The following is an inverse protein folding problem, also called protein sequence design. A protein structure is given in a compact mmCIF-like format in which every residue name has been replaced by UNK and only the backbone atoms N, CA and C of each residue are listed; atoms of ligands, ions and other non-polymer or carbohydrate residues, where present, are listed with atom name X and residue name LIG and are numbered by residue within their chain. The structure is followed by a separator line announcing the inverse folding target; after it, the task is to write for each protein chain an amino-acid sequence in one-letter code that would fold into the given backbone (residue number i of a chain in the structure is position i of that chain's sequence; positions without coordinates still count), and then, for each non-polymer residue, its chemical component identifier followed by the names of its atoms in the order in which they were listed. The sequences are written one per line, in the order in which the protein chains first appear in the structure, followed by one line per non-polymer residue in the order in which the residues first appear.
data_IF_042362681348
#
_entry.id   IF_042362681348
#
_cell.length_a   1.000
_cell.length_b   1.000
_cell.length_c   1.000
_cell.angle_alpha   90.00
_cell.angle_beta   90.00
_cell.angle_gamma   90.00
#
_symmetry.space_group_name_H-M   'P 1'
#
loop_
_entity.id
_entity.type
_entity.pdbx_description
1 polymer ?
#
# COMPACT_ATOMS: atom_id res chain seq x y z
N UNK A 1 -0.19 28.23 -3.33
CA UNK A 1 -0.78 28.14 -4.35
C UNK A 1 -0.02 27.78 -5.82
N UNK A 2 -0.19 25.80 -5.57
CA UNK A 2 0.36 25.63 -6.42
C UNK A 2 -0.53 24.83 -7.48
N UNK A 3 -0.41 25.38 -8.70
CA UNK A 3 -1.25 24.85 -9.91
C UNK A 3 0.02 24.18 -10.80
N UNK A 4 0.22 22.90 -10.50
CA UNK A 4 1.68 21.82 -10.95
C UNK A 4 0.40 21.68 -12.31
N UNK A 5 0.83 21.95 -13.74
CA UNK A 5 0.76 21.38 -15.19
C UNK A 5 0.77 20.35 -15.42
N UNK A 6 1.81 19.03 -14.18
CA UNK A 6 2.56 17.96 -14.38
C UNK A 6 1.39 16.60 -13.80
N UNK A 7 0.13 16.29 -14.36
CA UNK A 7 -0.12 14.78 -14.00
C UNK A 7 0.57 13.68 -14.20
N UNK A 8 2.02 14.11 -14.25
CA UNK A 8 2.56 12.74 -13.85
C UNK A 8 3.44 12.81 -12.64
N UNK A 9 3.27 13.30 -11.67
CA UNK A 9 4.09 13.71 -10.28
C UNK A 9 2.90 13.88 -9.15
N UNK A 10 1.27 13.36 -9.29
CA UNK A 10 0.37 12.82 -8.32
C UNK A 10 0.27 11.50 -7.49
N UNK A 11 0.31 11.69 -6.67
CA UNK A 11 -0.19 10.15 -5.97
C UNK A 11 -1.32 9.54 -6.46
N UNK A 12 -1.50 8.60 -6.89
CA UNK A 12 -2.15 7.99 -8.00
C UNK A 12 -3.70 7.31 -7.21
N UNK A 13 -3.51 7.88 -6.27
CA UNK A 13 -5.30 7.62 -5.56
C UNK A 13 -5.51 8.84 -4.14
N UNK A 14 -4.79 9.91 -4.92
CA UNK A 14 -5.39 11.37 -4.00
C UNK A 14 -6.75 11.68 -4.46
N UNK A 15 -7.45 12.00 -3.82
CA UNK A 15 -9.19 12.39 -3.81
C UNK A 15 -8.75 13.51 -3.13
N UNK A 16 -8.90 15.25 -3.86
CA UNK A 16 -8.86 16.08 -3.28
C UNK A 16 -10.49 16.53 -3.07
N UNK A 17 -11.72 15.35 -3.26
CA UNK A 17 -12.69 15.36 -2.24
C UNK A 17 -12.74 14.87 -1.13
N UNK A 18 -12.40 14.16 -0.92
CA UNK A 18 -11.57 13.67 0.33
C UNK A 18 -10.57 13.58 1.16
N UNK A 19 -9.96 14.61 0.75
CA UNK A 19 -8.37 14.93 1.53
C UNK A 19 -8.50 16.12 1.37
N UNK A 20 -8.37 17.69 2.06
CA UNK A 20 -8.43 18.82 1.80
C UNK A 20 -7.23 19.65 2.63
N UNK A 21 -6.21 20.66 2.25
CA UNK A 21 -4.99 21.10 3.08
C UNK A 21 -6.13 22.24 3.61
N UNK A 22 -6.11 23.11 4.68
CA UNK A 22 -6.61 24.32 5.66
C UNK A 22 -5.35 25.28 6.03
N UNK A 23 -5.72 26.12 6.06
CA UNK A 23 -4.66 27.18 6.64
C UNK A 23 -5.50 27.27 8.24
N UNK A 24 -4.85 26.67 9.63
CA UNK A 24 -6.39 27.25 10.87
C UNK A 24 -6.30 29.04 11.01
N UNK A 25 -7.17 29.34 11.73
CA UNK A 25 -6.74 30.66 12.02
C UNK A 25 -5.49 31.16 12.94
N UNK A 26 -4.55 30.13 13.26
CA UNK A 26 -3.22 30.92 13.79
C UNK A 26 -2.02 30.78 12.54
N UNK A 27 -2.64 30.01 11.46
CA UNK A 27 -1.55 30.03 9.91
C UNK A 27 -0.85 28.87 10.15
N UNK A 28 -1.35 27.66 10.74
CA UNK A 28 -0.51 26.28 10.84
C UNK A 28 -1.44 25.90 9.65
N UNK A 29 -0.81 24.90 8.62
CA UNK A 29 -1.67 23.83 7.96
C UNK A 29 -2.17 22.99 8.26
N UNK A 30 -3.43 22.53 7.91
CA UNK A 30 -3.84 20.99 8.88
C UNK A 30 -4.65 20.34 7.53
N UNK A 31 -4.66 19.05 7.55
CA UNK A 31 -5.40 18.01 7.08
C UNK A 31 -6.56 17.95 7.27
N UNK A 32 -7.81 18.04 6.58
CA UNK A 32 -9.37 17.56 6.98
C UNK A 32 -9.14 16.79 5.95
N UNK A 33 -9.90 15.73 6.45
CA UNK A 33 -10.00 14.23 5.70
C UNK A 33 -11.91 13.43 6.11
N UNK A 34 -12.33 13.38 4.97
CA UNK A 34 -13.56 13.09 5.28
C UNK A 34 -13.36 11.57 5.16
N UNK A 35 -13.50 11.31 6.61
CA UNK A 35 -13.49 9.76 6.81
C UNK A 35 -14.65 9.06 7.95
N UNK A 36 -14.94 7.71 8.22
CA UNK A 36 -15.77 7.02 8.91
C UNK A 36 -15.21 7.10 10.74
N UNK A 37 -16.02 6.48 11.21
CA UNK A 37 -15.94 6.68 13.09
C UNK A 37 -14.60 5.49 13.27
N UNK A 38 -14.89 4.24 12.15
CA UNK A 38 -14.31 3.40 12.15
C UNK A 38 -12.62 3.41 11.89
N UNK A 39 -12.34 4.96 11.18
CA UNK A 39 -10.94 5.11 10.84
C UNK A 39 -10.23 5.74 12.43
N UNK A 40 -11.60 6.40 12.70
CA UNK A 40 -10.71 7.28 14.32
C UNK A 40 -10.38 6.42 15.06
N UNK A 41 -11.37 4.99 15.80
CA UNK A 41 -11.26 4.48 16.85
C UNK A 41 -9.62 3.70 15.98
N UNK A 42 -9.24 2.99 15.06
CA UNK A 42 -8.44 2.20 14.39
C UNK A 42 -7.14 3.00 14.58
N UNK A 43 -7.00 4.64 14.36
CA UNK A 43 -6.15 5.39 14.77
C UNK A 43 -5.65 5.49 15.92
N UNK A 44 -6.50 5.68 16.77
CA UNK A 44 -6.24 5.85 18.15
C UNK A 44 -5.71 4.82 18.94
N UNK A 45 -5.97 3.30 18.17
CA UNK A 45 -5.36 2.29 18.32
C UNK A 45 -3.78 1.80 18.32
N UNK A 46 -3.44 2.45 16.95
CA UNK A 46 -2.43 2.40 16.67
C UNK A 46 -1.64 3.52 17.45
N UNK A 47 -1.94 4.64 17.56
CA UNK A 47 -1.09 5.79 17.63
C UNK A 47 -0.90 5.24 19.39
N UNK A 48 -2.03 4.93 20.45
CA UNK A 48 -1.69 4.17 21.95
C UNK A 48 -0.68 2.82 21.83
N UNK A 49 -0.61 2.18 20.55
CA UNK A 49 0.14 0.99 20.61
C UNK A 49 2.01 1.57 20.07
N UNK A 50 1.42 2.42 19.36
CA UNK A 50 3.31 2.99 18.86
C UNK A 50 3.64 4.02 20.30
N UNK A 51 2.81 4.35 20.72
CA UNK A 51 3.67 5.27 22.25
C UNK A 51 3.96 4.71 23.27
N UNK A 52 3.84 3.03 23.36
CA UNK A 52 4.84 2.30 23.98
C UNK A 52 5.96 2.34 23.48
N UNK A 53 6.64 1.90 24.56
CA UNK A 53 8.21 2.27 23.69
C UNK A 53 8.90 1.06 23.13
N UNK A 54 8.44 1.12 21.64
CA UNK A 54 8.63 -0.04 20.91
C UNK A 54 10.28 0.01 19.82
N UNK A 55 10.08 -1.25 19.49
CA UNK A 55 11.62 -0.71 18.24
C UNK A 55 11.54 0.27 17.27
N UNK A 56 12.31 0.73 17.47
CA UNK A 56 12.36 1.76 16.36
C UNK A 56 12.92 1.42 14.81
N UNK A 57 12.42 2.12 13.92
CA UNK A 57 12.85 1.24 12.45
C UNK A 57 14.45 2.00 12.00
N UNK A 58 15.33 0.88 11.74
CA UNK A 58 16.24 1.32 11.61
C UNK A 58 16.56 1.44 10.34
N UNK A 59 16.85 2.54 9.92
CA UNK A 59 16.93 2.08 8.07
C UNK A 59 18.46 3.13 8.07
N UNK A 60 19.46 2.45 7.10
CA UNK A 60 21.06 3.07 6.72
C UNK A 60 21.56 3.53 8.36
N UNK A 61 21.59 2.65 9.41
CA UNK A 61 22.18 3.27 10.79
C UNK A 61 21.55 4.11 11.49
N UNK A 62 20.86 4.63 11.25
CA UNK A 62 19.64 5.60 11.67
C UNK A 62 18.30 5.33 12.06
N UNK A 63 18.05 5.78 13.46
CA UNK A 63 16.73 5.29 14.16
C UNK A 63 15.72 6.43 13.66
N UNK A 64 14.38 5.70 13.33
CA UNK A 64 13.27 6.36 12.78
C UNK A 64 12.28 6.24 13.49
N UNK A 65 11.59 7.23 14.57
CA UNK A 65 10.30 6.99 14.94
C UNK A 65 9.10 7.01 14.04
N UNK A 66 8.68 5.80 14.06
CA UNK A 66 7.23 5.71 13.50
C UNK A 66 6.04 6.30 14.13
N UNK A 67 5.15 7.10 13.52
CA UNK A 67 4.14 7.59 14.10
C UNK A 67 2.64 7.96 13.37
N UNK A 68 1.81 8.39 14.21
CA UNK A 68 0.75 8.57 13.32
C UNK A 68 0.36 10.19 13.32
N UNK A 69 -0.64 11.00 12.67
CA UNK A 69 -0.43 12.01 12.65
C UNK A 69 -1.33 12.41 13.46
N UNK A 70 -0.93 13.72 14.63
CA UNK A 70 -2.21 13.55 15.33
C UNK A 70 -3.10 14.28 15.04
N UNK A 71 -4.29 13.51 15.73
CA UNK A 71 -5.61 14.23 15.90
C UNK A 71 -5.72 15.74 16.59
N UNK A 72 -6.31 16.69 15.61
CA UNK A 72 -6.64 17.75 16.31
C UNK A 72 -8.53 18.47 16.30
N UNK A 73 -9.52 17.21 15.37
CA UNK A 73 -10.76 17.37 16.13
C UNK A 73 -11.10 15.99 15.07
N UNK A 74 -12.23 15.72 15.38
CA UNK A 74 -13.32 15.24 14.66
C UNK A 74 -14.70 15.43 14.69
N UNK A 75 -15.26 15.43 13.97
CA UNK A 75 -16.81 16.19 13.53
C UNK A 75 -17.39 15.06 12.69
N UNK A 76 -18.44 14.21 14.29
CA UNK A 76 -18.97 13.13 13.41
C UNK A 76 -20.43 13.63 12.87
N UNK A 77 -20.77 14.74 12.82
CA UNK A 77 -22.24 15.21 11.75
C UNK A 77 -21.64 15.02 10.55
N UNK A 78 -20.64 15.98 10.09
CA UNK A 78 -20.27 15.62 8.56
C UNK A 78 -18.78 14.56 8.39
N UNK A 79 -18.65 13.94 8.98
CA UNK A 79 -17.57 13.24 8.88
C UNK A 79 -16.07 13.56 8.96
N UNK A 80 -15.96 14.81 9.18
CA UNK A 80 -14.87 14.97 9.03
C UNK A 80 -13.47 15.05 10.22
N UNK A 81 -12.64 14.73 10.15
CA UNK A 81 -10.96 14.14 10.74
C UNK A 81 -10.16 15.14 10.29
N UNK A 82 -9.62 16.15 11.27
CA UNK A 82 -8.72 17.07 11.48
C UNK A 82 -7.97 16.68 11.94
N UNK A 83 -6.54 16.60 10.92
CA UNK A 83 -5.05 16.15 11.78
C UNK A 83 -3.99 17.07 11.42
N UNK A 84 -2.77 16.85 12.23
CA UNK A 84 -1.62 18.04 11.77
C UNK A 84 -1.15 17.80 10.80
N UNK A 85 -0.43 18.40 9.77
CA UNK A 85 0.21 18.61 8.57
C UNK A 85 1.44 17.87 9.19
N UNK A 86 1.78 16.53 8.51
CA UNK A 86 3.18 16.10 8.55
C UNK A 86 4.06 16.59 7.29
N UNK A 87 5.14 17.42 7.53
CA UNK A 87 5.92 17.99 6.18
C UNK A 87 7.27 16.75 6.27
N UNK A 88 6.40 16.02 5.12
CA UNK A 88 7.80 14.78 5.12
C UNK A 88 7.37 14.50 3.55
N UNK A 89 8.34 13.33 2.67
CA UNK A 89 8.53 13.20 1.53
C UNK A 89 7.37 11.81 1.42
N UNK A 90 6.94 12.00 0.15
CA UNK A 90 5.69 10.39 -0.30
C UNK A 90 6.60 9.55 -0.39
N UNK A 91 6.13 8.44 -0.27
CA UNK A 91 6.92 6.78 -0.19
C UNK A 91 6.85 6.42 -1.70
N UNK A 92 5.69 6.75 -2.10
CA UNK A 92 5.52 6.80 -3.74
C UNK A 92 5.50 7.08 -4.38
N UNK A 93 6.12 8.49 -4.49
CA UNK A 93 6.80 9.47 -5.31
C UNK A 93 8.16 8.99 -5.30
N UNK A 94 8.91 8.73 -4.25
CA UNK A 94 10.32 8.58 -4.11
C UNK A 94 10.19 7.48 -4.93
N UNK A 95 9.80 5.87 -4.35
CA UNK A 95 9.58 5.04 -5.19
C UNK A 95 9.57 5.17 -6.96
N UNK A 96 9.17 6.45 -7.35
CA UNK A 96 9.13 6.85 -8.85
C UNK A 96 10.05 7.58 -9.56
N UNK A 97 10.83 7.76 -7.99
CA UNK A 97 12.09 8.68 -8.96
C UNK A 97 13.00 8.11 -10.18
N UNK A 98 13.16 8.56 -11.19
CA UNK A 98 13.95 8.56 -12.23
C UNK A 98 15.06 7.76 -12.13
N UNK A 99 15.88 8.61 -10.64
CA UNK A 99 17.09 8.23 -10.32
C UNK A 99 17.48 7.55 -9.40
N UNK A 100 18.32 6.06 -9.90
CA UNK A 100 18.51 4.85 -9.72
C UNK A 100 19.24 4.49 -8.08
N UNK A 101 19.92 5.63 -7.94
CA UNK A 101 20.82 5.64 -6.69
C UNK A 101 19.59 6.26 -5.58
N UNK A 102 18.42 7.29 -6.38
CA UNK A 102 17.99 7.30 -5.17
C UNK A 102 16.59 6.09 -4.57
N UNK A 103 15.90 5.79 -5.72
CA UNK A 103 15.06 5.17 -6.13
C UNK A 103 16.26 3.86 -4.89
N UNK A 104 16.90 3.25 -4.67
CA UNK A 104 17.98 1.93 -4.38
C UNK A 104 17.31 2.14 -2.96
N UNK A 105 18.13 3.90 -2.38
CA UNK A 105 17.42 3.91 -0.58
C UNK A 105 16.04 3.74 -0.10
N UNK A 106 15.49 3.89 -1.43
CA UNK A 106 14.05 3.59 -0.85
C UNK A 106 13.39 2.31 -0.73
N UNK A 107 14.15 1.98 -1.85
CA UNK A 107 13.89 -0.13 -1.95
C UNK A 107 14.47 -0.42 -0.67
N UNK A 108 15.39 0.14 -0.20
CA UNK A 108 16.16 -0.41 1.27
C UNK A 108 15.51 0.31 2.42
N UNK A 109 14.82 1.60 2.35
CA UNK A 109 13.76 1.58 3.22
C UNK A 109 12.76 1.12 3.53
N UNK A 110 11.92 0.59 2.09
CA UNK A 110 11.05 0.02 1.90
C UNK A 110 11.23 -1.26 2.73
N UNK A 111 12.54 -2.28 2.70
CA UNK A 111 12.79 -3.47 3.36
C UNK A 111 12.73 -3.30 4.57
N UNK A 112 13.23 -2.46 5.18
CA UNK A 112 13.46 -2.05 6.35
C UNK A 112 12.05 -1.94 7.50
N UNK A 113 11.48 -1.21 6.43
CA UNK A 113 9.88 -0.85 6.70
C UNK A 113 8.92 -1.76 7.17
N UNK A 114 9.07 -2.83 6.40
CA UNK A 114 8.30 -4.16 6.54
C UNK A 114 8.75 -4.91 7.25
N UNK A 115 10.27 -4.98 7.71
CA UNK A 115 10.86 -6.10 8.73
C UNK A 115 10.62 -5.58 9.89
N UNK A 116 10.46 -4.30 9.94
CA UNK A 116 10.51 -3.17 11.04
C UNK A 116 8.57 -3.90 11.88
N UNK A 117 7.51 -3.74 10.88
CA UNK A 117 6.06 -4.21 11.22
C UNK A 117 6.76 -5.81 11.85
N UNK A 118 6.81 -6.24 11.14
CA UNK A 118 7.40 -7.99 11.72
C UNK A 118 8.01 -7.79 12.89
N UNK A 119 9.21 -7.25 13.78
CA UNK A 119 9.67 -7.47 14.64
C UNK A 119 8.72 -6.44 15.65
N UNK A 120 8.47 -5.37 15.38
CA UNK A 120 7.35 -4.51 16.56
C UNK A 120 6.24 -5.46 16.76
N UNK A 121 5.49 -6.19 16.11
CA UNK A 121 4.30 -6.60 16.00
C UNK A 121 3.26 -5.81 15.65
N UNK A 122 3.23 -4.72 14.90
CA UNK A 122 2.74 -3.78 14.41
C UNK A 122 2.47 -3.98 12.95
N UNK A 123 1.61 -4.68 12.73
CA UNK A 123 1.28 -5.31 10.91
C UNK A 123 -0.03 -4.10 10.76
N UNK A 124 0.11 -3.07 10.00
CA UNK A 124 -0.52 -2.05 9.23
C UNK A 124 -1.29 -3.06 8.16
N UNK A 125 -2.54 -2.92 7.90
CA UNK A 125 -3.29 -3.61 7.48
C UNK A 125 -3.51 -3.18 5.82
N UNK A 126 -3.22 -1.79 5.95
CA UNK A 126 -3.72 -1.02 4.42
C UNK A 126 -2.21 -0.06 4.59
N UNK A 127 -1.10 -0.88 4.49
CA UNK A 127 0.23 -0.54 4.26
C UNK A 127 0.16 -0.33 2.97
N UNK A 128 0.38 1.26 2.38
CA UNK A 128 0.78 1.13 0.90
C UNK A 128 1.72 2.08 1.14
N UNK A 129 2.91 2.34 0.03
CA UNK A 129 3.81 3.52 -0.22
C UNK A 129 3.14 5.06 -0.39
N UNK A 130 1.67 5.38 -0.60
CA UNK A 130 1.19 6.30 -0.87
C UNK A 130 0.71 6.77 0.48
N UNK A 131 0.35 5.88 1.57
CA UNK A 131 0.26 6.39 2.73
C UNK A 131 1.62 6.56 3.76
N UNK A 132 2.61 6.54 3.17
CA UNK A 132 3.63 6.87 4.26
C UNK A 132 4.32 8.12 3.73
N UNK A 133 4.62 9.07 4.59
CA UNK A 133 5.49 9.98 4.81
C UNK A 133 7.11 10.23 5.38
N UNK A 134 8.02 10.08 5.30
CA UNK A 134 9.44 10.37 5.55
C UNK A 134 9.89 11.65 5.67
N UNK A 135 10.25 12.18 7.16
CA UNK A 135 10.98 13.43 7.21
C UNK A 135 12.14 12.80 7.91
N UNK A 136 13.90 12.80 6.84
CA UNK A 136 14.90 12.31 7.13
C UNK A 136 15.23 13.31 7.89
N UNK A 137 14.97 14.30 8.21
CA UNK A 137 15.26 15.76 9.34
C UNK A 137 15.43 15.71 10.40
N UNK A 138 13.73 15.30 10.94
CA UNK A 138 13.31 15.23 12.19
C UNK A 138 13.72 13.47 12.98
N UNK A 139 13.86 12.60 11.44
CA UNK A 139 13.85 10.75 11.61
C UNK A 139 12.43 10.40 11.53
N UNK A 140 11.59 11.21 11.30
CA UNK A 140 10.07 10.51 11.26
C UNK A 140 9.51 9.89 10.44
N UNK A 141 8.57 8.87 10.55
CA UNK A 141 7.96 8.50 9.65
C UNK A 141 6.45 8.57 10.01
N UNK A 142 5.46 9.38 8.74
CA UNK A 142 4.39 9.22 9.54
C UNK A 142 3.55 8.24 8.78
N UNK A 143 2.92 7.00 9.04
CA UNK A 143 1.91 6.47 8.73
C UNK A 143 -0.02 7.20 8.92
N UNK A 144 -0.63 7.23 7.46
CA UNK A 144 -1.65 7.33 7.29
C UNK A 144 -2.34 6.57 6.97
N UNK A 145 -3.62 6.74 6.77
CA UNK A 145 -4.63 5.75 5.95
C UNK A 145 -5.24 4.60 7.17
N UNK A 146 -6.14 4.36 8.15
CA UNK A 146 -6.24 3.45 8.57
C UNK A 146 -7.63 3.11 8.62
N UNK A 147 -8.59 2.77 7.33
CA UNK A 147 -9.66 2.29 7.33
C UNK A 147 -10.06 0.82 7.35
N UNK A 148 -8.77 -0.12 7.23
CA UNK A 148 -8.92 -1.47 7.36
C UNK A 148 -8.29 -1.73 8.76
N UNK A 149 -7.81 -0.65 9.45
CA UNK A 149 -6.57 -1.10 10.48
C UNK A 149 -5.56 -1.74 10.86
N UNK A 150 -5.39 -1.84 11.56
CA UNK A 150 -3.98 -2.98 11.91
C UNK A 150 -3.81 -4.13 13.03
N UNK A 151 -3.30 -4.72 13.08
CA UNK A 151 -3.37 -6.19 13.46
C UNK A 151 -2.19 -5.92 14.50
N UNK A 152 -2.30 -6.26 15.99
CA UNK A 152 -1.09 -5.05 16.89
C UNK A 152 -0.50 -6.12 17.56
N UNK A 153 0.12 -6.82 17.81
CA UNK A 153 1.15 -7.57 19.03
C UNK A 153 2.02 -7.34 19.67
N UNK A 154 2.24 -7.86 21.47
CA UNK A 154 3.09 -7.26 21.86
C UNK A 154 4.24 -8.22 21.99
N UNK A 155 4.30 -8.63 20.90
CA UNK A 155 5.43 -9.68 20.23
C UNK A 155 5.28 -9.62 18.81
N UNK A 156 6.75 -10.10 18.62
CA UNK A 156 7.36 -9.91 16.82
C UNK A 156 6.23 -11.22 16.81
N UNK A 157 5.52 -10.91 14.96
CA UNK A 157 5.31 -12.11 14.00
C UNK A 157 5.96 -13.22 14.12
N UNK A 158 5.48 -14.23 14.17
CA UNK A 158 6.09 -15.23 13.14
C UNK A 158 6.14 -15.35 11.95
N UNK A 159 6.92 -16.07 11.42
CA UNK A 159 7.19 -16.14 9.85
C UNK A 159 6.12 -16.48 9.08
N UNK A 160 5.05 -17.18 9.58
CA UNK A 160 3.91 -18.07 9.26
C UNK A 160 2.65 -16.52 9.03
N UNK A 161 2.78 -16.31 10.42
CA UNK A 161 2.03 -15.18 10.44
C UNK A 161 2.26 -14.03 9.51
N UNK A 162 3.53 -13.62 9.66
CA UNK A 162 3.82 -11.85 8.65
C UNK A 162 3.56 -12.81 6.89
N UNK A 163 3.97 -14.06 6.92
CA UNK A 163 3.73 -14.38 5.00
C UNK A 163 2.55 -14.11 4.77
N UNK A 164 1.43 -15.15 5.59
CA UNK A 164 0.33 -14.28 5.62
C UNK A 164 -0.78 -13.72 5.13
N UNK A 165 -0.17 -12.11 5.97
CA UNK A 165 -0.93 -11.18 6.16
C UNK A 165 -0.42 -10.28 4.79
N UNK A 166 1.27 -10.67 4.69
CA UNK A 166 2.11 -9.55 3.90
C UNK A 166 1.25 -9.78 2.13
N UNK A 167 1.14 -11.12 1.85
CA UNK A 167 0.90 -11.72 0.68
C UNK A 167 -0.19 -11.15 0.23
N UNK A 168 -1.61 -11.14 1.36
CA UNK A 168 -3.10 -10.83 0.84
C UNK A 168 -3.00 -9.12 1.15
N UNK A 169 -2.78 -8.72 2.04
CA UNK A 169 -2.62 -7.01 2.42
C UNK A 169 -2.14 -5.88 1.62
N UNK A 170 -0.32 -6.74 1.34
CA UNK A 170 0.73 -5.46 1.74
C UNK A 170 1.39 -5.85 0.44
N UNK A 171 1.34 -7.01 -0.23
CA UNK A 171 2.51 -7.48 -1.57
C UNK A 171 1.87 -6.99 -2.72
N UNK A 172 0.59 -6.48 -3.05
CA UNK A 172 0.20 -6.14 -4.20
C UNK A 172 0.47 -4.61 -3.70
N UNK A 173 0.16 -3.97 -2.88
CA UNK A 173 0.12 -2.59 -3.08
C UNK A 173 1.69 -2.05 -3.19
N UNK A 174 2.49 -2.34 -2.52
CA UNK A 174 4.12 -2.23 -2.71
C UNK A 174 4.35 -2.77 -3.70
N UNK A 175 4.15 -4.14 -4.24
CA UNK A 175 4.77 -4.17 -5.98
C UNK A 175 4.17 -3.45 -7.07
N UNK A 176 2.93 -2.63 -6.84
CA UNK A 176 2.36 -2.18 -8.03
C UNK A 176 3.83 -0.76 -8.08
N UNK A 177 4.57 -0.43 -7.33
CA UNK A 177 5.69 0.63 -7.22
C UNK A 177 7.43 0.09 -6.87
N UNK A 178 7.40 -1.26 -7.22
CA UNK A 178 8.50 -2.44 -7.61
C UNK A 178 8.70 -2.79 -8.30
N UNK A 179 10.09 -3.06 -8.69
CA UNK A 179 10.30 -3.92 -9.91
C UNK A 179 10.67 -5.45 -9.69
N UNK A 180 10.56 -6.41 -10.48
CA UNK A 180 10.62 -7.61 -10.17
C UNK A 180 11.54 -8.16 -9.11
N UNK A 181 12.89 -7.79 -9.52
CA UNK A 181 14.06 -7.85 -8.65
C UNK A 181 13.92 -7.37 -6.89
N UNK A 182 13.56 -6.22 -7.16
CA UNK A 182 13.16 -5.24 -5.62
C UNK A 182 11.99 -5.91 -4.91
N UNK A 183 10.98 -6.45 -5.68
CA UNK A 183 10.02 -7.50 -4.94
C UNK A 183 10.41 -8.77 -4.25
N UNK A 184 11.57 -9.05 -4.93
CA UNK A 184 12.45 -10.44 -4.47
C UNK A 184 12.89 -10.24 -3.42
N UNK A 185 13.47 -9.06 -3.54
CA UNK A 185 14.41 -8.63 -1.81
C UNK A 185 13.64 -8.58 -0.60
N UNK A 186 12.52 -8.06 -1.07
CA UNK A 186 11.69 -7.62 -0.09
C UNK A 186 10.89 -8.65 0.61
N UNK A 187 10.06 -9.29 -0.49
CA UNK A 187 8.86 -10.12 -0.65
C UNK A 187 9.33 -11.18 -1.06
N UNK A 188 10.80 -11.94 -1.43
CA UNK A 188 10.89 -13.27 -2.01
C UNK A 188 10.85 -14.38 -0.84
N UNK A 189 10.74 -14.43 0.21
CA UNK A 189 10.82 -15.24 1.18
C UNK A 189 9.17 -15.65 1.19
N UNK A 190 8.57 -14.77 1.10
CA UNK A 190 6.56 -14.34 1.74
C UNK A 190 6.09 -15.39 0.59
N UNK A 191 6.39 -16.38 -0.37
CA UNK A 191 6.19 -17.17 -1.42
C UNK A 191 6.78 -18.94 -1.20
N UNK A 192 7.12 -18.81 -0.35
CA UNK A 192 8.05 -20.22 0.39
C UNK A 192 7.06 -20.97 0.83
N UNK A 193 5.94 -21.31 0.99
CA UNK A 193 5.23 -22.40 2.25
C UNK A 193 4.53 -23.80 0.93
N UNK A 194 4.36 -24.89 2.06
CA UNK A 194 4.09 -26.18 0.93
C UNK A 194 2.53 -26.01 1.42
N UNK A 195 2.68 -26.61 0.12
CA UNK A 195 0.83 -26.53 -0.01
C UNK A 195 -0.10 -27.58 0.90
N UNK A 196 -1.17 -26.39 1.37
CA UNK A 196 -2.33 -26.83 2.46
C UNK A 196 -3.55 -26.76 1.92
N UNK A 197 -4.91 -26.94 2.68
CA UNK A 197 -5.72 -27.14 2.72
C UNK A 197 -5.93 -25.63 3.53
N UNK A 198 -6.42 -24.49 2.95
CA UNK A 198 -6.60 -23.36 3.89
C UNK A 198 -8.42 -22.85 4.07
N UNK A 199 -8.95 -22.06 5.03
CA UNK A 199 -10.02 -20.90 4.65
C UNK A 199 -10.09 -20.37 3.34
N UNK A 200 -11.01 -20.61 3.07
CA UNK A 200 -11.80 -19.18 2.04
C UNK A 200 -11.15 -17.90 2.54
N UNK A 201 -11.44 -17.72 3.97
CA UNK A 201 -10.82 -16.14 4.26
C UNK A 201 -9.38 -15.83 3.75
N UNK A 202 -8.55 -16.53 3.23
CA UNK A 202 -6.77 -16.50 2.76
C UNK A 202 -7.58 -15.65 1.55
N UNK A 203 -8.49 -15.08 0.86
CA UNK A 203 -9.14 -14.56 -0.14
C UNK A 203 -9.38 -13.50 0.41
N UNK A 204 -8.94 -12.27 0.97
CA UNK A 204 -9.26 -11.15 1.75
C UNK A 204 -10.15 -10.16 0.68
N UNK A 205 -9.36 -9.98 -0.48
CA UNK A 205 -10.55 -9.42 -1.56
C UNK A 205 -11.43 -10.04 -2.31
N UNK A 206 -12.32 -8.88 -2.85
CA UNK A 206 -13.19 -9.29 -3.72
C UNK A 206 -13.20 -9.76 -5.13
N UNK A 207 -11.59 -8.83 -5.42
CA UNK A 207 -11.08 -9.12 -6.66
C UNK A 207 -10.27 -10.38 -6.99
N UNK A 208 -9.77 -10.72 -5.45
CA UNK A 208 -9.11 -12.56 -5.19
C UNK A 208 -9.97 -13.52 -5.29
N UNK A 209 -11.29 -13.52 -4.91
CA UNK A 209 -12.42 -14.25 -4.67
C UNK A 209 -13.09 -14.62 -5.92
N UNK A 210 -13.40 -13.53 -7.20
CA UNK A 210 -13.90 -13.13 -8.61
C UNK A 210 -12.54 -14.41 -9.08
N UNK A 211 -11.15 -13.59 -8.95
CA UNK A 211 -10.32 -14.79 -9.76
C UNK A 211 -10.13 -15.87 -9.57
N UNK A 212 -9.97 -16.52 -8.30
CA UNK A 212 -9.96 -17.90 -7.63
C UNK A 212 -11.19 -18.72 -8.31
N UNK A 213 -13.21 -17.88 -8.35
CA UNK A 213 -13.58 -18.35 -9.34
C UNK A 213 -13.67 -18.91 -10.58
N UNK A 214 -12.77 -18.18 -11.25
CA UNK A 214 -12.81 -18.00 -12.69
C UNK A 214 -12.17 -18.84 -12.95
N UNK A 215 -10.96 -19.11 -12.59
CA UNK A 215 -9.87 -20.16 -12.66
C UNK A 215 -9.68 -21.44 -11.96
N UNK A 216 -10.65 -21.19 -11.20
CA UNK A 216 -10.43 -22.83 -9.75
C UNK A 216 -11.89 -22.87 -10.08
N UNK A 217 -13.04 -22.68 -10.25
CA UNK A 217 -14.60 -22.71 -10.05
C UNK A 217 -15.10 -22.58 -8.51
N UNK A 218 -15.84 -23.13 -8.01
CA UNK A 218 -16.69 -22.57 -7.07
C UNK A 218 -15.83 -22.77 -5.89
N UNK A 219 -16.04 -22.08 -4.75
CA UNK A 219 -15.29 -22.45 -3.37
C UNK A 219 -15.52 -23.10 -2.16
N UNK A 220 -15.28 -23.93 -1.94
CA UNK A 220 -15.74 -24.18 -0.70
C UNK A 220 -15.61 -23.61 0.62
N UNK A 221 -15.57 -24.19 1.68
CA UNK A 221 -15.14 -23.42 3.21
C UNK A 221 -13.58 -23.43 3.36
N UNK A 222 -12.85 -25.11 2.64
CA UNK A 222 -11.25 -25.01 2.61
C UNK A 222 -11.49 -24.50 1.11
N UNK A 223 -9.73 -24.57 0.87
CA UNK A 223 -9.33 -24.40 -0.84
C UNK A 223 -7.76 -24.48 -0.44
N UNK A 224 -6.95 -24.97 -1.34
CA UNK A 224 -5.42 -25.25 -1.93
C UNK A 224 -5.11 -23.64 -1.54
N UNK A 225 -3.64 -23.75 -0.54
CA UNK A 225 -3.13 -22.48 -0.31
C UNK A 225 -2.06 -22.29 -1.62
N UNK A 226 -1.85 -23.55 -2.55
CA UNK A 226 -0.87 -22.90 -3.61
C UNK A 226 -2.05 -22.40 -4.71
N UNK A 227 -3.15 -22.51 -4.82
CA UNK A 227 -4.33 -21.82 -5.74
C UNK A 227 -3.94 -20.71 -5.10
N UNK A 228 -4.33 -20.25 -3.62
CA UNK A 228 -4.64 -18.78 -3.29
C UNK A 228 -2.92 -18.04 -4.02
N UNK A 229 -2.30 -18.80 -3.57
CA UNK A 229 -0.81 -18.06 -3.99
C UNK A 229 -0.91 -17.70 -5.55
N UNK A 230 -1.24 -18.53 -6.41
CA UNK A 230 -1.39 -17.99 -7.90
C UNK A 230 -2.02 -16.82 -8.22
N UNK A 231 -3.47 -16.83 -7.29
CA UNK A 231 -4.45 -15.90 -7.81
C UNK A 231 -3.66 -14.42 -7.21
N UNK A 232 -2.81 -14.45 -6.04
CA UNK A 232 -2.27 -13.11 -5.50
C UNK A 232 -0.98 -12.83 -6.47
N UNK A 233 0.22 -14.01 -6.73
CA UNK A 233 1.35 -13.77 -7.53
C UNK A 233 0.30 -13.50 -8.98
N UNK A 234 -0.52 -13.81 -9.49
CA UNK A 234 -0.81 -13.24 -10.84
C UNK A 234 -1.45 -11.50 -10.47
N UNK A 235 -1.89 -11.27 -9.99
CA UNK A 235 -2.30 -9.70 -9.43
C UNK A 235 -1.13 -8.96 -9.10
N UNK A 236 -0.33 -9.14 -8.34
CA UNK A 236 1.06 -8.63 -8.28
C UNK A 236 1.57 -8.85 -9.48
N UNK A 237 1.79 -9.92 -10.10
CA UNK A 237 2.94 -9.97 -11.50
C UNK A 237 1.95 -8.33 -12.30
N UNK A 238 0.42 -8.40 -12.69
CA UNK A 238 -0.19 -7.31 -13.53
C UNK A 238 -0.31 -5.87 -12.81
N UNK A 239 -0.27 -5.77 -11.77
CA UNK A 239 0.37 -4.13 -11.11
C UNK A 239 1.97 -3.84 -11.08
N UNK A 240 2.99 -4.67 -11.59
CA UNK A 240 4.12 -4.28 -11.73
C UNK A 240 4.84 -3.77 -12.39
N UNK A 241 5.15 -2.72 -11.92
CA UNK A 241 5.82 -1.93 -13.34
C UNK A 241 6.93 -2.33 -14.11
N UNK A 242 7.35 -2.07 -15.12
CA UNK A 242 8.48 -2.29 -16.43
C UNK A 242 8.41 -0.95 -17.11
N UNK A 243 9.68 -1.53 -17.84
CA UNK A 243 10.25 -0.52 -18.80
C UNK A 243 9.89 -0.81 -20.12
N UNK A 244 9.42 0.11 -20.51
CA UNK A 244 9.62 0.62 -22.04
C UNK A 244 10.30 1.32 -22.77
N UNK A 245 11.53 1.59 -22.90
CA UNK A 245 12.77 1.96 -23.21
C UNK A 245 13.24 2.60 -22.18
N UNK A 246 13.20 4.02 -21.82
CA UNK A 246 13.66 4.47 -20.70
C UNK A 246 12.43 4.96 -19.87
N UNK A 247 11.37 4.74 -19.82
CA UNK A 247 10.47 5.32 -19.29
C UNK A 247 10.13 3.82 -18.53
N UNK A 248 9.18 4.33 -16.95
CA UNK A 248 8.74 3.43 -16.20
C UNK A 248 7.10 3.54 -16.51
N UNK A 249 6.74 2.34 -16.88
CA UNK A 249 5.25 1.85 -16.91
C UNK A 249 4.53 1.02 -16.00
N UNK A 250 3.47 2.17 -15.38
CA UNK A 250 2.66 1.23 -14.21
C UNK A 250 1.41 1.06 -14.70
N UNK A 251 1.35 -0.72 -14.51
CA UNK A 251 -0.07 -1.13 -15.03
C UNK A 251 -1.59 -0.88 -14.04
N UNK A 252 -1.03 -0.26 -12.86
CA UNK A 252 -1.92 0.55 -11.63
C UNK A 252 -2.87 1.17 -11.86
N UNK A 253 -2.35 2.32 -12.64
CA UNK A 253 -2.93 3.85 -13.17
C UNK A 253 -3.93 3.53 -13.87
N UNK A 254 -3.98 2.47 -14.84
CA UNK A 254 -5.43 1.83 -15.38
C UNK A 254 -6.19 1.11 -14.81
N UNK A 255 -5.36 0.31 -14.30
CA UNK A 255 -6.09 -0.29 -13.10
C UNK A 255 -7.16 0.25 -12.02
N UNK A 256 -6.64 1.57 -11.29
CA UNK A 256 -7.21 2.10 -10.63
C UNK A 256 -8.81 2.80 -11.28
N UNK A 257 -8.42 3.12 -12.18
CA UNK A 257 -9.92 3.37 -12.92
C UNK A 257 -10.97 2.77 -12.67
N UNK A 258 -11.28 1.15 -12.29
CA UNK A 258 -11.93 0.39 -11.99
C UNK A 258 -13.27 1.12 -11.00
N UNK A 259 -14.25 0.88 -11.50
CA UNK A 259 -15.57 1.40 -10.41
C UNK A 259 -15.74 0.13 -9.90
N UNK A 260 -15.59 -0.98 -9.86
CA UNK A 260 -16.00 -2.16 -9.67
C UNK A 260 -15.03 -3.08 -9.38
N UNK A 261 -15.41 -4.05 -8.35
CA UNK A 261 -14.19 -5.75 -8.36
C UNK A 261 -14.29 -6.32 -9.50
N UNK A 262 -15.35 -6.61 -10.46
CA UNK A 262 -15.90 -7.15 -11.53
C UNK A 262 -14.96 -6.37 -12.65
N UNK A 263 -15.08 -5.26 -12.36
CA UNK A 263 -14.45 -4.27 -13.77
C UNK A 263 -12.50 -4.31 -13.70
N UNK A 264 -12.39 -4.46 -12.52
CA UNK A 264 -10.57 -4.60 -12.28
C UNK A 264 -10.71 -6.21 -12.76
N UNK A 265 -11.09 -6.98 -12.82
CA UNK A 265 -10.65 -8.58 -12.99
C UNK A 265 -11.17 -8.71 -14.22
N UNK A 266 -12.05 -7.67 -15.05
CA UNK A 266 -11.83 -7.70 -16.36
C UNK A 266 -10.74 -7.41 -17.31
N UNK A 267 -10.51 -6.14 -16.12
CA UNK A 267 -9.39 -5.22 -17.09
C UNK A 267 -7.56 -5.54 -16.62
N UNK A 268 -8.12 -6.68 -15.83
CA UNK A 268 -6.70 -7.34 -15.21
C UNK A 268 -6.52 -8.85 -16.29
N UNK A 269 -7.84 -9.42 -16.54
CA UNK A 269 -7.85 -10.35 -17.47
C UNK A 269 -7.86 -10.01 -19.03
N UNK A 270 -7.65 -8.73 -19.59
CA UNK A 270 -7.52 -8.03 -20.93
C UNK A 270 -5.96 -8.05 -20.94
N UNK A 271 -5.30 -7.08 -20.27
CA UNK A 271 -3.95 -7.56 -20.11
C UNK A 271 -2.99 -8.53 -19.77
N UNK A 272 -3.73 -9.68 -18.71
CA UNK A 272 -3.09 -11.45 -18.71
C UNK A 272 -3.29 -11.94 -20.55
N UNK A 273 -4.31 -11.58 -20.94
CA UNK A 273 -4.53 -11.96 -22.64
C UNK A 273 -3.71 -11.18 -23.29
N UNK A 274 -3.16 -9.85 -23.00
CA UNK A 274 -2.19 -9.33 -24.20
C UNK A 274 -0.61 -9.85 -23.90
N UNK A 275 -0.09 -9.56 -25.31
CA UNK A 275 1.07 -9.93 -24.60
C UNK A 275 2.02 -8.56 -24.22
N UNK A 276 3.23 -8.57 -22.95
CA UNK A 276 3.11 -7.52 -22.18
C UNK A 276 3.88 -6.01 -23.25
N UNK A 277 4.49 -6.43 -24.37
CA UNK A 277 5.32 -5.71 -25.61
C UNK A 277 4.12 -4.71 -26.22
N UNK A 278 2.86 -4.77 -25.59
CA UNK A 278 1.35 -4.49 -26.34
C UNK A 278 0.84 -3.65 -25.18
N UNK A 279 1.37 -3.80 -24.03
CA UNK A 279 0.35 -3.45 -22.91
C UNK A 279 0.25 -1.79 -22.97
N UNK A 280 1.07 -0.97 -23.12
CA UNK A 280 1.43 0.06 -23.72
C UNK A 280 -0.18 0.75 -25.04
N UNK A 281 0.14 0.16 -25.69
CA UNK A 281 -1.43 0.66 -26.55
C UNK A 281 -2.50 0.10 -26.28
N UNK A 282 -2.84 -0.79 -25.18
CA UNK A 282 -3.83 -1.23 -24.40
C UNK A 282 -4.19 0.07 -23.41
N UNK A 283 -3.24 0.69 -22.79
CA UNK A 283 -3.08 1.56 -21.77
C UNK A 283 -3.57 2.78 -22.54
N UNK A 284 -2.51 3.44 -23.36
CA UNK A 284 -3.11 4.83 -23.73
C UNK A 284 -3.94 5.20 -24.92
N UNK A 285 -4.58 3.74 -25.82
CA UNK A 285 -6.16 3.59 -26.06
C UNK A 285 -7.05 3.62 -25.59
N UNK A 286 -6.86 3.53 -24.02
CA UNK A 286 -8.29 3.89 -23.40
C UNK A 286 -7.84 4.97 -22.15
N UNK A 287 -7.34 6.44 -22.56
CA UNK A 287 -7.09 7.22 -22.31
C UNK A 287 -7.50 8.47 -23.00
N UNK A 288 -7.56 8.49 -24.57
CA UNK A 288 -8.41 9.05 -25.39
C UNK A 288 -9.74 8.48 -25.82
#
# INVERSE_FOLDING_TARGET
MCRIENRELQVVSFDENKVMFENTNSGNLVVVKRTSQKEIDNMAEITKHLSRDRESLVWNNIEFKVKTARVISWDSEENLLLTEHFDGDNLELLLRSQNLNQRKEFVDFTKAFIGWMKKSGTLWVDAAPRNILINIRSREICILDFEKGCLLKDKPYTEEEFRFNVRGFISEEFGAFLFPEEQDQIFGSIWSEEDKEVSVNYLRGKRERILYTKFFGEMGTEISLSKVMIIQRLMLAVVTPYFIGEEVFSPLVYLAESQSAEEYVGRLLDLISTERSNWSTVLVKKLI
#
